data_IF_898461732640
#
_entry.id   IF_898461732640
#
_cell.length_a   1.000
_cell.length_b   1.000
_cell.length_c   1.000
_cell.angle_alpha   90.00
_cell.angle_beta   90.00
_cell.angle_gamma   90.00
#
_symmetry.space_group_name_H-M   'P 1'
#
loop_
_entity.id
_entity.type
_entity.pdbx_description
1 polymer ?
#
# COMPACT_ATOMS: atom_id res chain seq x y z
N UNK A 1 12.77 7.25 7.33
CA UNK A 1 11.75 6.92 7.56
C UNK A 1 10.96 6.60 8.77
N UNK A 2 11.72 6.35 10.24
CA UNK A 2 10.83 6.40 11.45
C UNK A 2 10.14 7.51 11.73
N UNK A 3 9.11 7.65 12.41
CA UNK A 3 9.07 8.78 13.15
C UNK A 3 8.20 9.75 11.92
N UNK A 4 8.07 9.39 10.17
CA UNK A 4 7.59 10.23 9.57
C UNK A 4 6.06 9.94 8.93
N UNK A 5 5.45 8.40 9.27
CA UNK A 5 4.31 7.78 9.47
C UNK A 5 3.98 7.26 10.53
N UNK A 6 2.46 8.03 10.94
CA UNK A 6 1.57 7.68 11.99
C UNK A 6 0.62 6.34 11.43
N UNK A 7 0.59 5.48 12.35
CA UNK A 7 -0.69 4.37 12.43
C UNK A 7 -2.49 5.07 11.92
N UNK A 8 -2.79 4.40 10.91
CA UNK A 8 -3.95 5.25 10.13
C UNK A 8 -4.14 6.61 9.73
N UNK A 9 -2.19 7.13 9.27
CA UNK A 9 -2.23 7.99 8.79
C UNK A 9 -3.20 8.67 7.64
N UNK A 10 -3.63 9.50 7.95
CA UNK A 10 -5.14 10.10 6.67
C UNK A 10 -4.46 10.07 5.25
N UNK A 11 -3.31 10.40 4.98
CA UNK A 11 -2.79 10.24 3.73
C UNK A 11 -2.87 8.47 3.31
N UNK A 12 -3.59 7.42 3.93
CA UNK A 12 -2.85 5.93 3.72
C UNK A 12 -4.69 5.42 3.86
N UNK A 13 -5.64 6.75 4.36
CA UNK A 13 -6.80 5.62 4.27
C UNK A 13 -7.34 5.88 3.12
N UNK A 14 -8.18 4.80 3.07
CA UNK A 14 -8.94 4.28 1.04
C UNK A 14 -10.24 3.47 1.79
N UNK A 15 -10.93 3.46 1.60
CA UNK A 15 -12.31 2.39 1.22
C UNK A 15 -12.16 1.55 0.29
N UNK A 16 -12.13 0.08 0.50
CA UNK A 16 -12.58 -1.20 -0.59
C UNK A 16 -13.51 -0.02 -1.37
N UNK A 17 -13.67 -1.10 -2.62
CA UNK A 17 -14.56 -0.87 -3.62
C UNK A 17 -16.08 -1.31 -2.99
N UNK A 18 -16.39 -2.47 -2.78
CA UNK A 18 -17.57 -3.31 -2.70
C UNK A 18 -17.29 -4.45 -1.51
N UNK A 19 -17.98 -5.26 -1.12
CA UNK A 19 -18.14 -6.37 -0.37
C UNK A 19 -17.36 -7.81 -1.36
N UNK A 20 -17.20 -8.00 -2.64
CA UNK A 20 -16.21 -8.60 -3.40
C UNK A 20 -15.48 -8.45 -3.15
N UNK A 21 -14.60 -7.25 -2.78
CA UNK A 21 -13.23 -6.69 -3.03
C UNK A 21 -12.77 -7.27 -1.41
N UNK A 22 -13.70 -7.87 -0.68
CA UNK A 22 -13.26 -8.59 0.54
C UNK A 22 -12.93 -10.65 0.52
N UNK A 23 -13.54 -10.65 -0.61
CA UNK A 23 -13.31 -12.01 -1.15
C UNK A 23 -11.55 -12.86 -1.05
N UNK A 24 -11.23 -13.48 -0.46
CA UNK A 24 -9.96 -13.71 -0.41
C UNK A 24 -8.80 -12.48 0.20
N UNK A 25 -9.06 -11.82 0.93
CA UNK A 25 -8.36 -10.56 0.96
C UNK A 25 -7.43 -10.52 1.88
N UNK A 26 -7.43 -11.66 2.73
CA UNK A 26 -6.64 -11.76 3.90
C UNK A 26 -5.27 -12.51 3.15
N UNK A 27 -5.39 -13.39 2.25
CA UNK A 27 -4.13 -13.45 1.67
C UNK A 27 -3.49 -12.57 0.87
N UNK A 28 -4.08 -11.98 0.26
CA UNK A 28 -4.07 -10.60 -0.96
C UNK A 28 -2.92 -9.66 -0.31
N UNK A 29 -3.64 -9.26 1.20
CA UNK A 29 -3.73 -8.20 1.71
C UNK A 29 -2.38 -8.61 2.29
N UNK A 30 -1.96 -9.93 3.16
CA UNK A 30 -0.64 -10.44 3.66
C UNK A 30 0.29 -10.01 2.43
N UNK A 31 0.08 -10.78 1.21
CA UNK A 31 1.29 -11.03 0.66
C UNK A 31 1.61 -9.53 -0.30
N UNK A 32 0.60 -8.48 -0.20
CA UNK A 32 0.80 -6.90 -0.26
C UNK A 32 1.97 -6.29 0.69
N UNK A 33 1.19 -6.90 1.92
CA UNK A 33 1.98 -6.18 2.99
C UNK A 33 3.29 -6.64 3.09
N UNK A 34 3.47 -8.11 2.44
CA UNK A 34 5.23 -8.74 2.35
C UNK A 34 6.23 -7.71 1.23
N UNK A 35 5.24 -7.39 0.37
CA UNK A 35 5.92 -6.74 -1.21
C UNK A 35 6.40 -5.53 -0.16
N UNK A 36 5.29 -4.97 0.51
CA UNK A 36 6.01 -3.19 1.09
C UNK A 36 7.08 -3.48 1.68
N UNK A 37 7.05 -4.78 3.00
CA UNK A 37 7.82 -4.67 3.52
C UNK A 37 9.19 -5.24 3.36
N UNK A 38 9.30 -5.91 1.91
CA UNK A 38 10.64 -5.92 1.40
C UNK A 38 11.69 -5.08 0.45
N UNK A 39 10.26 -4.32 -0.11
CA UNK A 39 10.91 -3.18 -0.91
C UNK A 39 11.26 -2.02 0.06
N UNK A 40 11.14 -2.01 1.48
CA UNK A 40 11.94 -1.04 2.52
C UNK A 40 12.63 -1.67 3.16
N UNK A 41 13.19 -3.19 3.38
CA UNK A 41 14.08 -3.46 4.04
C UNK A 41 15.23 -3.82 2.86
N UNK A 42 15.12 -3.42 1.36
CA UNK A 42 15.55 -4.15 0.02
C UNK A 42 16.47 -1.62 0.26
N UNK A 43 15.58 -1.18 0.43
CA UNK A 43 15.73 0.12 0.25
C UNK A 43 16.01 0.70 1.20
N UNK A 44 16.66 0.69 2.37
CA UNK A 44 17.49 1.25 3.47
C UNK A 44 17.82 2.53 3.65
N UNK A 45 18.61 2.66 2.29
CA UNK A 45 18.83 4.49 2.23
C UNK A 45 17.46 5.39 1.73
N UNK A 46 16.41 4.55 1.65
CA UNK A 46 14.90 5.67 0.88
C UNK A 46 14.59 6.00 1.93
N UNK A 47 14.29 7.80 1.11
CA UNK A 47 13.64 8.84 2.01
C UNK A 47 11.96 8.14 2.32
N UNK A 48 11.28 9.53 2.44
CA UNK A 48 10.12 9.06 2.87
C UNK A 48 9.27 9.89 1.19
N UNK A 49 9.85 10.06 0.51
CA UNK A 49 9.65 10.50 -1.14
C UNK A 49 9.51 9.67 -1.80
N UNK A 50 10.81 8.89 -1.38
CA UNK A 50 11.04 7.68 -2.31
C UNK A 50 9.98 6.82 -1.85
N UNK A 51 10.11 6.68 -1.00
CA UNK A 51 8.80 5.03 -0.31
C UNK A 51 7.14 5.74 -1.01
N UNK A 52 7.15 6.85 -0.95
CA UNK A 52 5.56 7.42 -1.14
C UNK A 52 5.86 7.08 -3.16
N UNK A 53 6.74 7.48 -3.78
CA UNK A 53 6.45 7.22 -5.38
C UNK A 53 6.65 5.75 -5.11
N UNK A 54 7.01 4.98 -4.31
CA UNK A 54 6.81 3.70 -4.64
C UNK A 54 5.52 3.24 -4.23
N UNK A 55 5.06 3.75 -3.48
CA UNK A 55 3.38 3.42 -2.89
C UNK A 55 2.23 3.84 -4.08
N UNK A 56 2.74 5.17 -4.57
CA UNK A 56 2.28 5.53 -5.88
C UNK A 56 1.34 4.68 -6.81
N UNK A 57 3.25 3.59 -7.50
CA UNK A 57 3.52 3.01 -8.54
C UNK A 57 2.47 2.01 -8.19
N UNK A 58 2.55 1.30 -6.96
CA UNK A 58 1.95 0.61 -6.59
C UNK A 58 0.69 0.52 -6.32
N UNK A 59 -0.22 1.39 -5.89
CA UNK A 59 -1.38 1.85 -6.33
C UNK A 59 -2.11 1.73 -7.91
N UNK A 60 -1.25 2.30 -8.80
CA UNK A 60 -1.70 2.42 -9.95
C UNK A 60 -1.64 0.94 -10.72
N UNK A 61 -1.08 -0.12 -9.91
CA UNK A 61 -1.78 -1.70 -10.96
C UNK A 61 -3.09 -2.01 -10.88
N UNK A 62 -3.36 -2.61 -12.18
CA UNK A 62 -4.50 -2.61 -12.39
C UNK A 62 -5.20 -3.39 -10.96
N UNK A 63 -4.53 -4.76 -10.60
CA UNK A 63 -5.38 -5.70 -9.41
C UNK A 63 -5.65 -4.79 -8.34
N UNK A 64 -4.91 -3.94 -8.07
CA UNK A 64 -4.56 -3.31 -6.58
C UNK A 64 -5.88 -2.23 -6.72
N UNK A 65 -5.54 -1.40 -8.10
CA UNK A 65 -6.79 0.03 -8.54
C UNK A 65 -8.09 -0.68 -8.76
N UNK A 66 -8.45 -2.30 -8.87
CA UNK A 66 -9.88 -2.85 -9.07
C UNK A 66 -10.35 -2.75 -8.21
N UNK A 67 -9.71 -2.54 -6.84
CA UNK A 67 -9.93 -2.43 -5.19
C UNK A 67 -10.04 -1.83 -4.74
N UNK A 68 -9.30 -0.74 -5.21
CA UNK A 68 -9.06 0.54 -4.74
C UNK A 68 -9.03 1.47 -5.31
N UNK A 69 -10.03 1.75 -6.32
CA UNK A 69 -10.08 2.68 -7.23
C UNK A 69 -9.02 4.53 -6.98
N UNK A 70 -10.00 4.67 -5.63
CA UNK A 70 -9.23 5.90 -4.87
C UNK A 70 -8.06 5.89 -4.01
N UNK A 71 -7.62 4.74 -4.47
CA UNK A 71 -6.02 4.02 -3.32
C UNK A 71 -5.20 5.51 -3.81
N UNK A 72 -4.06 4.95 -2.83
CA UNK A 72 -2.93 6.41 -2.50
C UNK A 72 -2.51 6.92 -3.76
#
# INVERSE_FOLDING_TARGET
MAGMFSKRDPRFITQAIDGAAHRGYQKWHCDLDDEVVNWIRGNRDANGDDFLAFLKNLYERPDIKARFPNGF
#
